data_IF_137124863570
#
_entry.id   IF_137124863570
#
_cell.length_a   1.000
_cell.length_b   1.000
_cell.length_c   1.000
_cell.angle_alpha   90.00
_cell.angle_beta   90.00
_cell.angle_gamma   90.00
#
_symmetry.space_group_name_H-M   'P 1'
#
loop_
_entity.id
_entity.type
_entity.pdbx_description
1 polymer ?
#
# COMPACT_ATOMS: atom_id res chain seq x y z
N UNK A 1 -26.45 5.32 11.00
CA UNK A 1 -27.69 6.66 10.26
C UNK A 1 -26.86 7.50 9.24
N UNK A 2 -26.56 6.74 7.97
CA UNK A 2 -28.00 7.29 6.93
C UNK A 2 -27.59 8.51 6.42
N UNK A 3 -26.99 8.66 4.87
CA UNK A 3 -27.71 9.35 3.92
C UNK A 3 -27.00 10.82 3.86
N UNK A 4 -25.45 11.38 4.29
CA UNK A 4 -24.99 13.04 3.92
C UNK A 4 -24.93 12.71 2.70
N UNK A 5 -24.51 11.54 1.91
CA UNK A 5 -24.73 11.43 0.14
C UNK A 5 -25.44 11.97 -0.68
N UNK A 6 -26.81 12.53 -0.02
CA UNK A 6 -28.26 12.71 -0.37
C UNK A 6 -29.05 13.96 -0.18
N UNK A 7 -28.23 14.73 0.87
CA UNK A 7 -28.66 16.22 1.51
C UNK A 7 -28.40 17.15 -0.53
N UNK A 8 -30.21 16.80 -0.87
CA UNK A 8 -30.13 17.56 -1.37
C UNK A 8 -30.25 19.21 -1.20
N UNK A 9 -29.79 20.20 -1.52
CA UNK A 9 -29.69 21.44 -1.18
C UNK A 9 -31.35 22.13 -0.52
N UNK A 10 -32.52 21.96 -1.62
CA UNK A 10 -33.44 21.52 -1.45
C UNK A 10 -34.24 20.76 -0.07
N UNK A 11 -33.62 20.07 0.59
CA UNK A 11 -34.26 19.32 1.73
C UNK A 11 -33.59 20.24 3.11
N UNK A 12 -32.98 21.42 2.78
CA UNK A 12 -32.59 22.66 3.70
C UNK A 12 -33.32 23.70 4.05
N UNK A 13 -34.19 23.92 2.29
CA UNK A 13 -35.27 25.26 2.28
C UNK A 13 -36.34 24.85 2.74
N UNK A 14 -37.18 23.23 2.74
CA UNK A 14 -38.27 23.14 3.34
C UNK A 14 -38.09 22.28 4.32
N UNK A 15 -37.10 22.70 5.63
CA UNK A 15 -36.85 21.85 6.87
C UNK A 15 -37.36 22.25 8.30
N UNK A 16 -38.11 21.29 9.20
CA UNK A 16 -38.29 21.57 10.22
C UNK A 16 -37.29 21.76 11.24
N UNK A 17 -37.33 22.86 12.32
CA UNK A 17 -36.37 23.12 13.45
C UNK A 17 -35.74 22.28 13.94
N UNK A 18 -36.45 21.38 14.22
CA UNK A 18 -35.58 20.03 14.43
C UNK A 18 -34.47 19.26 14.25
N UNK A 19 -35.18 18.93 12.84
CA UNK A 19 -34.29 18.36 11.89
C UNK A 19 -32.80 19.51 11.64
N UNK A 20 -32.78 20.78 11.37
CA UNK A 20 -32.46 21.85 10.64
C UNK A 20 -31.31 21.12 12.35
N UNK A 21 -31.59 21.48 13.52
CA UNK A 21 -30.86 21.48 14.66
C UNK A 21 -29.88 20.17 14.69
N UNK A 22 -30.21 19.20 14.00
CA UNK A 22 -29.39 18.08 13.95
C UNK A 22 -28.16 17.90 13.60
N UNK A 23 -28.10 19.08 12.17
CA UNK A 23 -27.30 19.72 11.24
C UNK A 23 -26.32 20.14 12.17
N UNK A 24 -26.88 21.31 12.77
CA UNK A 24 -26.04 21.76 13.56
C UNK A 24 -25.55 21.68 14.42
N UNK A 25 -26.24 20.60 15.24
CA UNK A 25 -25.40 20.00 16.52
C UNK A 25 -24.45 18.92 15.97
N UNK A 26 -24.21 18.05 14.98
CA UNK A 26 -23.09 17.99 14.28
C UNK A 26 -21.75 18.99 13.78
N UNK A 27 -22.17 19.93 13.57
CA UNK A 27 -21.07 20.93 13.18
C UNK A 27 -20.73 21.60 14.45
N UNK A 28 -21.27 21.50 15.67
CA UNK A 28 -20.76 22.14 16.75
C UNK A 28 -19.99 20.81 17.43
N UNK A 29 -20.34 19.56 17.18
CA UNK A 29 -19.51 18.48 17.49
C UNK A 29 -17.97 18.56 17.28
N UNK A 30 -17.47 19.09 16.04
CA UNK A 30 -16.41 19.18 15.65
C UNK A 30 -15.89 20.19 15.78
N UNK A 31 -16.81 21.46 16.46
CA UNK A 31 -15.77 22.63 16.64
C UNK A 31 -15.30 22.38 18.00
N UNK A 32 -15.72 20.73 18.72
CA UNK A 32 -15.52 21.06 20.54
C UNK A 32 -16.71 21.36 21.21
N UNK A 33 -17.81 22.20 20.73
CA UNK A 33 -18.62 22.30 21.65
C UNK A 33 -19.68 21.69 22.10
N UNK A 34 -20.39 21.92 23.28
CA UNK A 34 -21.23 21.04 23.70
C UNK A 34 -22.31 21.74 24.98
N UNK A 35 -23.90 21.43 24.34
CA UNK A 35 -25.06 22.29 24.65
C UNK A 35 -24.52 22.40 26.34
N UNK A 36 -24.54 23.47 26.99
CA UNK A 36 -25.08 24.02 28.08
C UNK A 36 -25.95 24.50 28.80
N UNK A 37 -26.83 25.65 28.11
CA UNK A 37 -27.88 26.49 28.86
C UNK A 37 -28.79 26.65 27.04
N UNK A 38 -30.09 26.47 27.16
CA UNK A 38 -31.30 27.13 26.48
C UNK A 38 -31.57 28.57 26.97
N UNK A 39 -31.54 29.65 26.10
CA UNK A 39 -31.73 30.98 26.57
C UNK A 39 -33.08 30.81 25.81
N UNK A 40 -33.35 30.95 24.57
CA UNK A 40 -35.01 30.83 23.92
C UNK A 40 -35.22 30.26 22.98
N UNK A 41 -36.43 29.89 23.01
CA UNK A 41 -37.28 28.99 21.86
C UNK A 41 -38.59 29.50 20.99
N UNK A 42 -38.23 29.64 19.94
CA UNK A 42 -39.51 30.31 19.12
C UNK A 42 -39.86 28.79 18.60
N UNK A 43 -40.55 27.94 19.06
CA UNK A 43 -41.23 26.88 18.17
C UNK A 43 -41.31 27.22 16.60
N UNK A 44 -40.88 26.33 15.71
CA UNK A 44 -40.61 26.60 14.19
C UNK A 44 -39.99 27.76 13.77
N UNK A 45 -39.00 28.38 14.78
CA UNK A 45 -38.66 29.46 14.19
C UNK A 45 -36.99 29.48 14.54
N UNK A 46 -37.22 30.29 15.98
CA UNK A 46 -35.55 30.30 16.47
C UNK A 46 -35.20 29.31 17.72
N UNK A 47 -33.96 29.04 17.90
CA UNK A 47 -33.59 28.69 18.70
C UNK A 47 -32.14 29.02 19.04
N UNK A 48 -32.36 29.71 20.16
CA UNK A 48 -31.07 30.50 21.06
C UNK A 48 -30.62 29.78 21.99
N UNK A 49 -28.99 29.13 21.89
CA UNK A 49 -28.23 28.60 23.03
C UNK A 49 -27.28 29.05 23.70
N UNK A 50 -26.64 28.82 24.59
CA UNK A 50 -25.42 28.67 25.18
C UNK A 50 -24.28 27.66 24.89
N UNK A 51 -23.26 27.43 24.06
CA UNK A 51 -22.83 25.95 24.13
C UNK A 51 -21.20 26.28 24.47
N UNK A 52 -20.49 25.60 25.66
CA UNK A 52 -19.45 25.44 25.94
C UNK A 52 -18.86 24.86 25.52
N UNK A 53 -17.45 25.12 24.71
CA UNK A 53 -16.10 24.41 24.93
C UNK A 53 -15.84 23.22 25.55
N UNK A 54 -15.49 21.87 24.91
CA UNK A 54 -15.50 20.47 25.71
C UNK A 54 -14.10 20.77 26.52
N UNK A 55 -12.96 21.58 26.30
CA UNK A 55 -11.58 20.96 26.62
C UNK A 55 -11.07 22.82 27.34
N UNK A 56 -12.20 23.59 27.16
CA UNK A 56 -11.80 25.23 27.64
C UNK A 56 -12.52 25.95 28.24
N UNK A 57 -12.82 26.69 28.99
CA UNK A 57 -13.71 27.40 29.57
C UNK A 57 -14.28 28.66 28.60
N UNK A 58 -14.60 28.61 27.22
CA UNK A 58 -15.11 29.26 26.30
C UNK A 58 -16.17 28.46 26.03
N UNK A 59 -16.95 29.92 25.93
CA UNK A 59 -18.57 29.88 25.83
C UNK A 59 -19.09 30.19 24.18
N UNK A 60 -20.22 29.80 23.29
CA UNK A 60 -20.57 30.76 22.54
C UNK A 60 -21.88 30.52 22.05
N UNK A 61 -22.34 31.68 21.79
CA UNK A 61 -23.75 31.74 21.19
C UNK A 61 -24.09 30.69 20.34
N UNK A 62 -24.56 29.87 20.08
CA UNK A 62 -25.20 28.95 18.96
C UNK A 62 -26.67 29.50 18.93
N UNK A 63 -27.09 30.48 17.38
CA UNK A 63 -28.30 30.50 17.12
C UNK A 63 -28.71 30.36 15.79
N UNK A 64 -29.73 29.67 15.84
CA UNK A 64 -30.80 29.02 14.78
C UNK A 64 -31.71 29.64 14.58
N UNK A 65 -31.81 30.17 13.25
CA UNK A 65 -32.94 30.71 12.76
C UNK A 65 -33.30 30.02 11.38
N UNK A 66 -34.90 29.39 11.40
CA UNK A 66 -35.11 28.85 10.21
C UNK A 66 -36.15 29.77 9.69
N UNK A 67 -35.81 30.11 8.36
CA UNK A 67 -37.01 30.93 7.62
C UNK A 67 -37.69 30.44 6.34
N UNK A 68 -39.21 30.61 5.98
CA UNK A 68 -39.18 30.22 4.95
C UNK A 68 -39.02 30.42 3.53
N UNK A 69 -38.72 29.36 2.51
CA UNK A 69 -38.17 29.17 1.33
C UNK A 69 -38.09 30.71 0.56
N UNK A 70 -36.45 30.98 0.32
CA UNK A 70 -36.49 31.82 -0.89
C UNK A 70 -36.81 33.66 0.26
N UNK A 71 -36.85 33.19 1.78
CA UNK A 71 -37.03 34.50 2.57
C UNK A 71 -35.06 35.21 3.33
N UNK A 72 -34.88 36.06 3.23
CA UNK A 72 -33.86 36.90 4.22
C UNK A 72 -34.42 36.35 5.98
N UNK A 73 -33.02 36.29 6.82
CA UNK A 73 -33.37 36.66 7.84
C UNK A 73 -33.90 37.74 8.41
N UNK A 74 -34.59 38.18 9.00
CA UNK A 74 -35.16 39.58 9.82
C UNK A 74 -34.05 40.48 10.29
N UNK A 75 -33.93 41.89 9.51
CA UNK A 75 -32.74 42.54 10.24
C UNK A 75 -32.95 43.08 11.73
N UNK A 76 -34.24 42.77 12.41
CA UNK A 76 -34.23 42.80 13.43
C UNK A 76 -33.74 41.60 14.64
N UNK A 77 -33.42 40.60 13.59
CA UNK A 77 -32.83 39.10 14.36
C UNK A 77 -31.53 39.32 14.87
N UNK A 78 -30.71 39.95 13.76
CA UNK A 78 -29.38 40.43 13.95
C UNK A 78 -29.29 41.11 15.01
N UNK A 79 -29.94 42.55 15.06
CA UNK A 79 -29.51 43.21 16.19
C UNK A 79 -30.09 42.48 17.71
N UNK A 80 -30.86 41.45 17.87
CA UNK A 80 -31.36 40.58 18.61
C UNK A 80 -30.38 39.76 18.71
N UNK A 81 -29.66 39.33 18.22
CA UNK A 81 -28.24 38.46 18.17
C UNK A 81 -27.11 39.03 19.09
N UNK A 82 -26.73 40.29 18.64
CA UNK A 82 -25.57 40.91 19.10
C UNK A 82 -26.02 41.60 20.67
N UNK A 83 -27.27 41.69 20.78
CA UNK A 83 -28.33 42.03 22.58
C UNK A 83 -27.37 40.74 23.56
N UNK A 84 -28.07 39.45 22.84
CA UNK A 84 -28.47 38.20 23.18
C UNK A 84 -26.90 37.58 23.97
N UNK A 85 -25.79 38.77 23.25
CA UNK A 85 -24.29 38.30 23.15
C UNK A 85 -23.98 39.33 24.31
N UNK A 86 -24.12 40.09 24.28
CA UNK A 86 -23.71 41.05 25.20
C UNK A 86 -24.20 41.17 26.58
N UNK A 87 -25.79 41.10 26.52
CA UNK A 87 -26.20 40.35 28.09
C UNK A 87 -25.86 39.31 28.76
N UNK A 88 -25.11 38.09 28.06
CA UNK A 88 -24.38 37.22 28.70
C UNK A 88 -22.72 36.70 28.34
N UNK A 89 -22.69 38.27 27.91
CA UNK A 89 -20.93 38.45 28.15
C UNK A 89 -20.60 37.26 27.05
N UNK A 90 -20.84 37.42 25.94
CA UNK A 90 -20.16 36.02 24.71
C UNK A 90 -19.32 37.05 23.89
N UNK A 91 -18.20 36.35 23.44
CA UNK A 91 -17.58 37.24 22.19
C UNK A 91 -17.50 35.97 20.81
N UNK A 92 -17.90 34.54 21.10
CA UNK A 92 -18.28 33.85 20.22
C UNK A 92 -19.53 33.25 19.78
N UNK A 93 -19.22 33.86 18.65
CA UNK A 93 -21.28 33.85 18.29
C UNK A 93 -20.46 31.81 16.74
N UNK A 94 -22.11 31.33 16.81
CA UNK A 94 -22.06 30.34 15.89
C UNK A 94 -23.86 30.44 15.26
N UNK A 95 -24.30 31.49 14.31
CA UNK A 95 -24.73 31.66 13.29
C UNK A 95 -25.40 30.75 12.00
N UNK A 96 -26.68 29.93 12.66
CA UNK A 96 -27.07 28.87 11.77
C UNK A 96 -28.93 29.15 11.13
N UNK A 97 -28.41 29.26 9.79
CA UNK A 97 -30.19 29.34 8.80
C UNK A 97 -30.14 29.04 7.62
N UNK A 98 -31.26 28.29 7.39
CA UNK A 98 -31.79 27.77 6.07
C UNK A 98 -31.88 29.17 4.93
N UNK A 99 -31.82 30.21 5.33
CA UNK A 99 -32.23 31.68 4.54
C UNK A 99 -30.69 32.33 4.23
N UNK A 100 -30.51 33.14 3.72
CA UNK A 100 -30.00 34.66 3.42
C UNK A 100 -30.18 35.50 4.35
N UNK A 101 -29.06 36.18 4.47
CA UNK A 101 -28.85 36.93 5.49
C UNK A 101 -28.49 38.25 4.29
N UNK A 102 -29.36 39.82 4.21
CA UNK A 102 -28.92 40.86 3.18
C UNK A 102 -27.25 41.54 3.87
N UNK A 103 -26.55 42.12 2.84
CA UNK A 103 -25.00 42.50 2.90
C UNK A 103 -24.93 42.82 3.96
N UNK A 104 -25.89 44.20 4.66
CA UNK A 104 -25.62 44.49 5.43
C UNK A 104 -26.03 44.33 6.77
N UNK A 105 -26.90 43.26 6.98
CA UNK A 105 -26.94 42.38 8.28
C UNK A 105 -26.04 41.51 8.48
N UNK A 106 -25.30 41.22 7.42
CA UNK A 106 -24.03 40.02 7.40
C UNK A 106 -22.80 40.80 7.82
N UNK A 107 -22.71 42.06 7.18
CA UNK A 107 -21.27 43.20 8.08
C UNK A 107 -21.57 42.71 9.29
N UNK A 108 -22.62 43.22 9.86
CA UNK A 108 -23.20 43.66 11.16
C UNK A 108 -22.47 42.43 12.18
N UNK A 109 -23.04 41.60 11.58
CA UNK A 109 -22.47 39.99 12.08
C UNK A 109 -21.13 39.57 12.29
N UNK A 110 -20.40 39.89 11.00
CA UNK A 110 -19.10 40.01 10.49
C UNK A 110 -17.46 40.24 11.28
N UNK A 111 -17.68 39.67 12.34
CA UNK A 111 -16.58 39.91 13.49
C UNK A 111 -15.71 38.76 14.01
N UNK A 112 -14.61 39.43 14.84
CA UNK A 112 -14.01 38.14 15.02
C UNK A 112 -14.29 37.02 15.94
N UNK A 113 -14.10 35.82 15.55
CA UNK A 113 -15.02 35.21 16.81
C UNK A 113 -16.51 34.80 15.92
N UNK A 114 -17.06 35.20 15.29
CA UNK A 114 -18.48 34.78 14.50
C UNK A 114 -18.39 33.86 13.44
N UNK A 115 -19.11 33.11 13.69
CA UNK A 115 -19.27 31.72 12.49
C UNK A 115 -20.52 32.39 11.98
N UNK A 116 -21.15 32.36 10.63
CA UNK A 116 -22.47 32.66 10.06
C UNK A 116 -22.58 31.34 8.96
N UNK A 117 -23.09 30.41 9.12
CA UNK A 117 -23.40 29.08 8.49
C UNK A 117 -24.55 29.44 7.54
N UNK A 118 -24.84 29.95 6.48
CA UNK A 118 -25.93 29.79 5.76
C UNK A 118 -25.72 28.57 5.25
N UNK A 119 -27.54 28.09 4.17
CA UNK A 119 -27.41 26.73 3.37
C UNK A 119 -26.29 26.31 2.94
N UNK A 120 -25.55 26.96 2.02
CA UNK A 120 -24.02 26.95 1.28
C UNK A 120 -23.21 26.16 2.24
N UNK A 121 -23.26 27.15 3.45
CA UNK A 121 -21.77 27.15 4.53
C UNK A 121 -22.14 25.80 4.93
N UNK A 122 -22.98 25.21 5.70
CA UNK A 122 -23.23 24.25 6.26
C UNK A 122 -23.65 22.95 5.00
N UNK A 123 -23.71 22.51 3.39
CA UNK A 123 -23.68 21.89 3.22
C UNK A 123 -22.30 21.42 3.02
N UNK A 124 -21.05 22.66 2.58
CA UNK A 124 -19.72 22.18 2.86
C UNK A 124 -19.24 21.50 4.06
N UNK A 125 -19.65 22.39 4.94
CA UNK A 125 -19.28 21.84 6.59
C UNK A 125 -19.89 20.16 6.24
N UNK A 126 -21.01 20.24 6.48
CA UNK A 126 -21.43 18.35 6.71
C UNK A 126 -20.77 17.95 5.65
N UNK A 127 -20.77 18.02 4.08
CA UNK A 127 -19.65 17.69 2.89
C UNK A 127 -18.06 17.09 3.81
N UNK A 128 -17.10 18.42 4.41
CA UNK A 128 -16.32 18.14 5.03
C UNK A 128 -16.17 16.71 6.32
N UNK A 129 -17.08 17.48 7.27
CA UNK A 129 -17.70 16.75 8.21
C UNK A 129 -17.66 14.34 7.81
N UNK A 130 -18.39 14.46 6.47
CA UNK A 130 -18.22 13.38 6.23
C UNK A 130 -16.82 12.39 5.15
N UNK A 131 -16.03 13.43 4.97
CA UNK A 131 -14.74 12.93 4.53
C UNK A 131 -14.35 12.58 5.55
N UNK A 132 -14.35 13.84 7.06
CA UNK A 132 -13.22 13.12 7.92
C UNK A 132 -14.02 11.78 9.06
N UNK A 133 -15.36 11.52 8.63
CA UNK A 133 -15.93 10.70 9.13
C UNK A 133 -15.86 9.04 8.54
N UNK A 134 -15.39 9.19 7.40
CA UNK A 134 -14.56 7.99 6.96
C UNK A 134 -13.46 7.78 7.34
N UNK A 135 -13.97 6.37 8.25
CA UNK A 135 -12.52 6.13 8.82
C UNK A 135 -11.57 5.55 7.64
N UNK A 136 -10.31 6.15 8.08
CA UNK A 136 -8.95 5.48 7.22
C UNK A 136 -9.14 4.48 7.70
N UNK A 137 -9.30 2.87 7.19
CA UNK A 137 -9.02 1.66 7.47
C UNK A 137 -7.66 1.99 7.98
N UNK A 138 -7.30 2.19 9.29
CA UNK A 138 -5.90 1.52 9.53
C UNK A 138 -6.06 -0.42 9.58
N UNK A 139 -5.18 -0.95 8.34
CA UNK A 139 -5.36 -1.94 8.32
C UNK A 139 -4.79 -2.81 9.40
N UNK A 140 -4.83 -2.90 10.57
CA UNK A 140 -4.21 -4.00 11.36
C UNK A 140 -3.86 -5.51 10.59
N UNK A 141 -2.24 -5.35 11.03
CA UNK A 141 -1.27 -6.25 10.30
C UNK A 141 -1.95 -7.63 10.88
N UNK A 142 -2.16 -8.76 10.36
CA UNK A 142 -2.71 -9.94 10.33
C UNK A 142 -1.88 -10.99 10.33
N UNK A 143 -1.72 -11.84 11.77
CA UNK A 143 -1.52 -12.86 11.94
C UNK A 143 -1.86 -14.03 10.80
N UNK A 144 -1.17 -14.33 10.16
CA UNK A 144 -2.00 -14.99 8.69
C UNK A 144 -1.40 -16.80 8.83
N UNK A 145 -1.76 -17.67 9.34
CA UNK A 145 -1.25 -18.99 9.83
C UNK A 145 -0.59 -19.89 7.67
N UNK A 146 -0.84 -19.06 6.87
CA UNK A 146 -0.23 -19.31 5.75
C UNK A 146 -0.12 -18.36 4.56
N UNK A 147 1.19 -18.30 4.32
CA UNK A 147 1.38 -16.68 3.66
C UNK A 147 0.26 -16.57 2.58
N UNK A 148 0.06 -15.45 2.10
CA UNK A 148 -0.78 -14.71 1.04
C UNK A 148 -0.15 -14.90 -0.26
N UNK A 149 1.26 -14.86 -0.82
CA UNK A 149 2.23 -15.51 -1.26
C UNK A 149 2.51 -16.75 -2.33
N UNK A 150 1.95 -17.67 -1.25
CA UNK A 150 2.34 -19.02 -1.16
C UNK A 150 1.08 -19.58 -1.80
N UNK A 151 -0.51 -18.75 -1.10
CA UNK A 151 -1.70 -19.35 -1.83
C UNK A 151 -1.54 -19.06 -3.57
N UNK A 152 -1.39 -17.94 -3.29
CA UNK A 152 -1.12 -17.06 -4.83
C UNK A 152 -0.20 -18.30 -5.91
N UNK A 153 0.92 -18.79 -5.60
CA UNK A 153 2.37 -19.31 -6.42
C UNK A 153 1.19 -20.63 -6.14
N UNK A 154 1.00 -21.08 -5.17
CA UNK A 154 0.14 -22.85 -4.95
C UNK A 154 -1.05 -23.09 -6.34
N UNK A 155 -2.03 -22.15 -5.98
CA UNK A 155 -3.15 -21.92 -7.11
C UNK A 155 -2.73 -21.57 -8.40
N UNK A 156 -1.22 -20.81 -9.06
CA UNK A 156 -1.12 -20.79 -10.46
C UNK A 156 0.07 -22.00 -10.79
N UNK A 157 0.02 -22.46 -10.17
CA UNK A 157 1.07 -24.14 -10.36
C UNK A 157 0.05 -24.83 -10.43
N UNK A 158 -0.72 -24.92 -9.97
CA UNK A 158 -2.22 -26.07 -9.79
C UNK A 158 -3.27 -25.98 -11.02
N UNK A 159 -3.13 -24.86 -11.76
CA UNK A 159 -3.63 -24.19 -12.63
C UNK A 159 -3.04 -24.43 -13.79
N UNK A 160 -2.23 -25.11 -13.86
CA UNK A 160 -0.94 -25.19 -14.86
C UNK A 160 -0.15 -26.77 -15.25
N UNK A 161 -0.38 -26.71 -16.44
CA UNK A 161 0.46 -28.21 -16.29
C UNK A 161 2.04 -27.44 -16.66
N UNK A 162 2.78 -28.20 -16.26
CA UNK A 162 4.88 -28.39 -15.75
C UNK A 162 4.42 -28.69 -17.60
N UNK A 163 5.84 -28.03 -18.53
CA UNK A 163 6.39 -28.24 -19.78
C UNK A 163 7.18 -29.66 -19.54
N UNK A 164 7.14 -31.03 -20.64
CA UNK A 164 7.27 -31.70 -20.36
C UNK A 164 8.74 -31.42 -20.86
N UNK A 165 9.29 -30.59 -21.85
CA UNK A 165 10.37 -30.60 -22.19
C UNK A 165 11.54 -29.80 -21.37
N UNK A 166 12.97 -30.11 -21.16
CA UNK A 166 14.08 -29.93 -20.56
C UNK A 166 14.65 -28.61 -21.48
N UNK A 167 15.03 -27.65 -20.73
CA UNK A 167 15.76 -26.43 -21.59
C UNK A 167 16.75 -26.87 -20.82
N UNK A 168 18.02 -27.41 -21.68
CA UNK A 168 19.36 -27.62 -21.24
C UNK A 168 20.52 -26.37 -21.27
N UNK A 169 20.53 -25.39 -20.36
CA UNK A 169 21.11 -24.60 -20.11
C UNK A 169 22.94 -24.92 -19.88
N UNK A 170 23.68 -24.23 -21.05
CA UNK A 170 24.93 -24.00 -21.48
C UNK A 170 25.30 -23.54 -19.93
N UNK A 171 27.14 -23.87 -20.14
CA UNK A 171 27.75 -23.37 -19.08
C UNK A 171 27.99 -21.50 -19.17
N UNK A 172 28.03 -21.41 -20.44
CA UNK A 172 28.26 -19.72 -20.50
C UNK A 172 26.83 -18.99 -20.59
N UNK A 173 26.08 -20.02 -20.62
CA UNK A 173 24.30 -19.13 -20.26
C UNK A 173 24.34 -18.48 -18.67
N UNK A 174 24.86 -19.38 -17.98
CA UNK A 174 24.29 -19.12 -16.58
C UNK A 174 24.13 -18.10 -16.31
N UNK A 175 25.51 -17.18 -16.28
CA UNK A 175 25.62 -15.85 -16.06
C UNK A 175 24.54 -15.20 -16.62
N UNK A 176 24.02 -14.91 -17.78
CA UNK A 176 23.01 -14.36 -18.43
C UNK A 176 21.90 -14.93 -17.84
N UNK A 177 21.23 -16.12 -17.36
CA UNK A 177 20.47 -16.64 -17.04
C UNK A 177 20.51 -15.80 -15.49
N UNK A 178 20.79 -16.05 -14.30
CA UNK A 178 20.79 -15.43 -12.85
C UNK A 178 21.20 -14.12 -12.78
N UNK A 179 21.68 -13.06 -13.99
CA UNK A 179 21.42 -12.04 -14.12
C UNK A 179 20.25 -11.53 -14.47
N UNK A 180 19.70 -12.21 -15.05
CA UNK A 180 18.56 -11.88 -15.29
C UNK A 180 17.43 -11.59 -14.47
N UNK A 181 17.70 -13.25 -13.51
CA UNK A 181 16.93 -12.89 -12.19
C UNK A 181 17.14 -12.36 -11.25
N UNK A 182 18.35 -11.85 -10.99
CA UNK A 182 18.86 -10.63 -10.09
C UNK A 182 18.32 -9.38 -10.69
N UNK A 183 18.13 -8.86 -11.54
CA UNK A 183 17.22 -7.92 -12.24
C UNK A 183 15.94 -7.88 -12.15
N UNK A 184 15.00 -8.57 -11.75
CA UNK A 184 13.98 -8.74 -10.93
C UNK A 184 13.63 -8.14 -9.94
N UNK A 185 14.48 -7.70 -8.72
CA UNK A 185 14.48 -7.14 -7.49
C UNK A 185 13.91 -6.36 -7.85
N UNK A 186 15.04 -5.11 -8.76
CA UNK A 186 15.20 -4.03 -8.49
C UNK A 186 13.84 -3.10 -8.95
N UNK A 187 12.83 -3.45 -9.80
CA UNK A 187 11.60 -2.75 -9.91
C UNK A 187 10.99 -2.94 -8.36
N UNK A 188 10.95 -4.08 -7.51
CA UNK A 188 10.38 -4.06 -6.59
C UNK A 188 10.48 -3.47 -5.65
N UNK A 189 12.06 -3.42 -5.58
CA UNK A 189 12.63 -2.71 -4.57
C UNK A 189 12.16 -0.93 -4.40
N UNK A 190 12.24 -0.35 -5.74
CA UNK A 190 11.80 0.73 -5.94
C UNK A 190 10.62 1.53 -6.31
N UNK A 191 10.00 0.44 -5.84
CA UNK A 191 8.09 0.54 -5.75
C UNK A 191 8.07 0.63 -3.95
N UNK A 192 8.88 -0.59 -3.30
CA UNK A 192 8.53 -0.61 -1.52
C UNK A 192 9.70 0.86 -1.11
N UNK A 193 10.49 0.98 -1.50
CA UNK A 193 11.38 2.38 -1.20
C UNK A 193 10.49 3.58 -1.07
N UNK A 194 9.11 3.88 -1.63
CA UNK A 194 8.09 5.15 -1.78
C UNK A 194 7.10 5.01 -1.03
N UNK A 195 7.40 3.66 -0.08
CA UNK A 195 6.71 3.48 1.12
C UNK A 195 7.17 4.59 2.58
N UNK A 196 6.16 5.05 2.61
CA UNK A 196 6.58 5.87 3.86
C UNK A 196 5.86 5.29 5.09
N UNK A 197 4.74 4.61 4.96
CA UNK A 197 4.12 3.74 5.84
C UNK A 197 3.58 2.64 5.79
N UNK A 198 4.46 1.53 6.32
CA UNK A 198 3.82 -0.26 5.85
C UNK A 198 2.72 -0.52 6.02
N UNK A 199 1.92 0.50 7.22
CA UNK A 199 0.64 0.03 8.14
C UNK A 199 -0.76 0.87 7.18
N UNK A 200 -0.29 1.51 6.32
CA UNK A 200 -0.59 2.74 5.60
C UNK A 200 -0.59 2.99 4.05
N UNK A 201 -0.68 2.02 3.39
CA UNK A 201 0.23 1.71 1.80
C UNK A 201 -0.85 2.35 1.03
N UNK A 202 -0.86 3.21 -0.10
CA UNK A 202 -1.39 3.89 -1.08
C UNK A 202 -1.81 2.75 -2.24
N UNK A 203 -3.38 2.93 -2.84
CA UNK A 203 -3.50 2.35 -3.84
C UNK A 203 -2.71 1.83 -5.01
N UNK A 204 -2.32 2.91 -5.36
CA UNK A 204 -1.83 3.14 -6.33
C UNK A 204 -0.34 2.41 -6.24
N UNK A 205 0.40 2.33 -5.15
CA UNK A 205 1.76 1.15 -5.00
C UNK A 205 0.93 -0.15 -5.01
N UNK A 206 -0.18 -0.15 -4.14
CA UNK A 206 -0.65 -1.72 -3.65
C UNK A 206 -0.82 -1.85 -5.72
N UNK A 207 -1.48 -1.85 -6.58
CA UNK A 207 -1.39 -2.27 -7.67
C UNK A 207 -0.71 -2.44 -8.27
N UNK A 208 0.70 -1.41 -8.51
CA UNK A 208 1.75 -1.80 -8.95
C UNK A 208 2.79 -3.07 -8.71
N UNK A 209 2.22 -3.17 -7.08
CA UNK A 209 2.87 -4.39 -6.44
C UNK A 209 2.14 -5.66 -6.97
N UNK A 210 1.11 -5.66 -7.13
CA UNK A 210 0.15 -6.59 -7.51
C UNK A 210 0.73 -6.85 -9.01
N UNK A 211 0.91 -6.25 -10.06
CA UNK A 211 1.21 -5.90 -11.07
C UNK A 211 2.56 -6.84 -10.81
N UNK A 212 3.59 -6.42 -10.37
CA UNK A 212 5.09 -7.14 -10.24
C UNK A 212 4.93 -8.46 -9.63
N UNK A 213 4.03 -8.83 -8.82
CA UNK A 213 3.90 -10.19 -8.56
C UNK A 213 3.39 -11.09 -9.09
N UNK A 214 1.97 -10.30 -9.65
CA UNK A 214 1.69 -11.26 -11.08
C UNK A 214 2.44 -11.98 -12.36
N UNK A 215 3.60 -11.04 -12.43
CA UNK A 215 4.58 -10.63 -13.92
C UNK A 215 6.03 -11.82 -13.09
N UNK A 216 6.28 -12.16 -11.99
CA UNK A 216 7.06 -12.91 -11.68
C UNK A 216 6.57 -14.69 -11.75
N UNK A 217 4.86 -14.77 -11.33
CA UNK A 217 4.39 -16.25 -11.96
C UNK A 217 5.14 -16.90 -12.68
N UNK A 218 5.10 -16.38 -14.25
CA UNK A 218 5.28 -17.27 -14.72
C UNK A 218 6.97 -17.45 -15.24
N UNK A 219 8.08 -17.10 -14.27
CA UNK A 219 9.16 -17.34 -14.11
C UNK A 219 9.01 -19.07 -13.40
N UNK A 220 8.74 -19.22 -12.31
CA UNK A 220 8.72 -20.31 -11.70
C UNK A 220 8.32 -21.68 -12.39
N UNK A 221 7.68 -21.34 -13.41
CA UNK A 221 7.72 -22.81 -14.66
C UNK A 221 8.33 -22.70 -15.23
N UNK A 222 9.10 -21.46 -15.95
CA UNK A 222 10.31 -21.53 -16.88
C UNK A 222 11.17 -22.27 -16.22
N UNK A 223 11.53 -21.67 -14.83
CA UNK A 223 12.82 -22.12 -14.22
C UNK A 223 12.45 -23.62 -13.69
N UNK A 224 10.95 -24.34 -13.72
CA UNK A 224 11.22 -25.74 -13.56
C UNK A 224 11.58 -26.67 -14.66
N UNK A 225 11.87 -26.05 -15.89
CA UNK A 225 11.77 -26.48 -17.29
C UNK A 225 13.61 -26.60 -17.49
N UNK A 226 14.12 -25.56 -16.40
CA UNK A 226 16.00 -25.84 -16.94
C UNK A 226 16.27 -27.29 -16.20
N UNK A 227 17.83 -27.43 -17.21
CA UNK A 227 18.45 -28.40 -16.69
C UNK A 227 19.95 -28.05 -16.99
N UNK A 228 20.52 -27.65 -15.48
CA UNK A 228 21.62 -27.19 -15.48
C UNK A 228 22.73 -28.07 -15.68
N UNK A 229 24.14 -28.49 -16.10
CA UNK A 229 25.12 -29.18 -15.51
C UNK A 229 24.89 -29.68 -14.57
N UNK A 230 25.81 -30.97 -13.98
CA UNK A 230 25.93 -31.76 -12.73
C UNK A 230 26.11 -30.58 -11.45
N UNK A 231 26.78 -30.14 -11.46
CA UNK A 231 27.98 -28.79 -10.56
C UNK A 231 27.16 -27.58 -10.31
N UNK A 232 26.19 -27.48 -11.06
CA UNK A 232 25.52 -26.42 -11.01
C UNK A 232 23.52 -26.41 -10.64
N UNK A 233 23.56 -27.75 -11.15
CA UNK A 233 21.68 -28.32 -10.95
C UNK A 233 21.18 -27.40 -9.21
N UNK A 234 22.06 -26.76 -8.33
CA UNK A 234 21.37 -26.46 -7.15
C UNK A 234 20.51 -24.91 -7.96
N UNK A 235 21.33 -24.21 -8.74
CA UNK A 235 20.72 -23.22 -9.10
C UNK A 235 19.01 -22.90 -9.53
N UNK A 236 19.01 -24.07 -10.08
CA UNK A 236 17.67 -24.30 -10.68
C UNK A 236 16.75 -24.37 -8.74
N UNK A 237 16.98 -24.59 -8.17
CA UNK A 237 16.33 -24.84 -6.47
C UNK A 237 16.53 -23.25 -5.99
N UNK A 238 17.53 -22.83 -6.19
CA UNK A 238 18.17 -21.65 -5.75
C UNK A 238 17.27 -20.35 -6.88
N UNK A 239 17.27 -20.72 -7.94
CA UNK A 239 16.11 -19.09 -8.65
C UNK A 239 14.91 -19.36 -8.59
N UNK A 240 13.93 -20.51 -8.36
CA UNK A 240 13.27 -21.01 -8.10
C UNK A 240 12.64 -20.08 -6.94
N UNK A 241 13.55 -20.43 -5.45
CA UNK A 241 13.31 -20.17 -4.32
C UNK A 241 13.25 -18.40 -4.23
N UNK A 242 14.45 -18.00 -4.79
CA UNK A 242 14.52 -16.22 -5.04
C UNK A 242 13.29 -16.02 -5.38
N UNK A 243 12.86 -16.71 -6.59
CA UNK A 243 11.70 -15.98 -7.60
C UNK A 243 10.17 -16.07 -6.52
N UNK A 244 9.82 -17.42 -6.08
CA UNK A 244 9.16 -17.65 -4.83
C UNK A 244 9.19 -16.68 -3.28
N UNK A 245 10.25 -16.21 -3.14
CA UNK A 245 10.45 -15.76 -1.71
C UNK A 245 10.08 -13.98 -2.85
N UNK A 246 10.66 -13.26 -3.40
CA UNK A 246 10.16 -12.29 -4.16
C UNK A 246 8.26 -12.05 -4.31
N UNK A 247 7.78 -12.82 -4.81
CA UNK A 247 5.98 -13.03 -4.26
C UNK A 247 5.32 -13.55 -3.10
N UNK A 248 6.65 -13.91 -2.41
CA UNK A 248 6.33 -13.43 -0.81
C UNK A 248 6.25 -12.49 -0.09
N UNK A 249 7.65 -11.70 -0.64
CA UNK A 249 7.89 -10.83 -0.18
C UNK A 249 6.76 -9.67 -0.48
N UNK A 250 6.37 -9.12 -1.82
CA UNK A 250 5.19 -8.46 -2.30
C UNK A 250 3.78 -8.73 -1.43
N UNK A 251 3.76 -10.47 -1.79
CA UNK A 251 2.09 -10.49 -0.50
C UNK A 251 2.33 -10.11 0.72
N UNK A 252 3.36 -10.44 1.49
CA UNK A 252 3.22 -10.37 2.98
C UNK A 252 3.12 -8.34 2.79
N UNK A 253 3.91 -7.51 2.12
CA UNK A 253 3.19 -6.16 2.11
C UNK A 253 1.73 -5.97 1.51
N UNK A 254 1.32 -6.64 0.38
CA UNK A 254 0.30 -6.02 0.13
C UNK A 254 -1.07 -6.20 1.11
N UNK A 255 -1.10 -7.71 1.28
CA UNK A 255 -1.81 -7.95 2.56
C UNK A 255 -2.06 -7.63 4.04
N UNK A 256 -1.01 -6.96 4.16
CA UNK A 256 0.03 -6.57 5.78
C UNK A 256 -0.23 -7.61 6.53
N UNK A 257 1.04 -8.38 5.95
CA UNK A 257 1.17 -9.65 7.22
C UNK A 257 2.12 -8.85 8.03
N UNK A 258 2.65 -9.54 9.19
CA UNK A 258 3.53 -9.60 10.06
C UNK A 258 4.71 -8.77 9.61
N UNK A 259 5.03 -7.28 9.98
CA UNK A 259 6.90 -7.17 9.91
C UNK A 259 7.91 -8.07 9.99
N UNK A 260 7.66 -8.83 10.54
CA UNK A 260 8.78 -10.25 10.76
C UNK A 260 8.75 -10.99 9.80
N UNK A 261 7.59 -11.26 8.98
CA UNK A 261 7.55 -11.64 7.80
C UNK A 261 8.40 -10.83 6.49
N UNK A 262 7.85 -9.75 6.75
CA UNK A 262 8.47 -8.93 5.57
C UNK A 262 10.09 -8.85 5.59
N UNK A 263 10.28 -8.19 6.99
CA UNK A 263 12.13 -8.80 6.79
C UNK A 263 12.98 -9.75 6.89
N UNK A 264 11.84 -10.95 7.18
CA UNK A 264 12.17 -12.03 7.06
C UNK A 264 12.83 -12.43 4.92
N UNK A 265 11.87 -11.90 4.75
CA UNK A 265 11.81 -12.57 3.44
C UNK A 265 12.59 -11.16 2.27
N UNK A 266 12.70 -10.51 3.04
CA UNK A 266 13.61 -9.54 2.61
C UNK A 266 15.16 -9.72 2.85
N UNK A 267 15.61 -10.55 4.24
CA UNK A 267 16.80 -10.69 4.54
C UNK A 267 16.96 -11.82 3.79
N UNK A 268 16.82 -12.74 3.48
CA UNK A 268 16.45 -13.58 2.96
C UNK A 268 16.89 -13.80 1.18
N UNK A 269 15.83 -12.81 0.82
CA UNK A 269 15.83 -12.06 -1.00
C UNK A 269 17.80 -12.06 -0.72
N UNK A 270 18.18 -10.83 -0.01
CA UNK A 270 19.43 -10.23 0.18
C UNK A 270 20.51 -11.21 -0.05
N UNK A 271 19.95 -12.18 0.65
CA UNK A 271 20.98 -13.82 0.90
C UNK A 271 21.51 -14.00 -0.63
N UNK A 272 20.08 -14.52 -1.32
CA UNK A 272 20.35 -14.84 -2.59
C UNK A 272 20.95 -14.19 -3.56
N UNK A 273 20.71 -12.72 -3.57
CA UNK A 273 21.30 -11.56 -4.53
C UNK A 273 23.13 -11.79 -4.21
N UNK A 274 23.33 -12.10 -2.92
CA UNK A 274 24.82 -11.98 -2.78
C UNK A 274 25.47 -13.31 -2.99
N UNK A 275 25.21 -14.52 -2.67
CA UNK A 275 25.20 -15.85 -3.98
C UNK A 275 25.07 -15.77 -4.90
N UNK A 276 24.25 -15.38 -5.74
CA UNK A 276 24.13 -14.83 -6.88
C UNK A 276 25.39 -14.08 -7.59
N UNK A 277 25.55 -13.16 -7.00
CA UNK A 277 26.79 -12.43 -7.21
C UNK A 277 28.13 -12.82 -7.57
N UNK A 278 28.24 -14.24 -6.62
CA UNK A 278 29.31 -14.91 -6.92
C UNK A 278 29.65 -16.29 -7.80
N UNK A 279 28.63 -16.13 -8.49
CA UNK A 279 28.45 -17.04 -9.63
C UNK A 279 29.89 -17.13 -11.00
N UNK A 280 30.47 -15.68 -11.25
CA UNK A 280 30.63 -15.87 -12.37
C UNK A 280 32.18 -16.37 -11.83
N UNK A 281 32.67 -15.89 -10.61
CA UNK A 281 33.99 -16.72 -9.67
C UNK A 281 33.70 -18.32 -9.40
N UNK A 282 32.18 -19.22 -9.49
CA UNK A 282 32.67 -20.63 -9.52
C UNK A 282 32.05 -21.03 -10.71
N UNK A 283 31.60 -20.15 -12.24
CA UNK A 283 32.04 -21.07 -13.28
C UNK A 283 33.42 -20.89 -13.75
N UNK A 284 34.27 -19.54 -13.59
CA UNK A 284 35.21 -19.78 -13.98
C UNK A 284 36.21 -20.27 -13.38
N UNK A 285 36.77 -20.84 -11.68
CA UNK A 285 36.99 -21.77 -11.26
C UNK A 285 36.82 -23.01 -11.83
N UNK A 286 35.61 -23.50 -12.08
CA UNK A 286 34.90 -24.45 -12.87
C UNK A 286 35.78 -24.93 -13.69
N UNK A 287 35.42 -23.98 -14.74
CA UNK A 287 36.56 -24.00 -16.39
C UNK A 287 37.89 -23.94 -16.14
N UNK A 288 38.78 -23.79 -15.30
CA UNK A 288 40.16 -23.70 -14.83
C UNK A 288 40.14 -25.37 -14.37
N UNK A 289 39.52 -25.62 -13.22
CA UNK A 289 39.07 -27.54 -13.11
C UNK A 289 39.16 -28.35 -13.83
N UNK A 290 37.95 -28.17 -15.16
CA UNK A 290 38.17 -28.79 -16.33
C UNK A 290 39.29 -28.66 -17.34
N UNK A 291 39.88 -27.26 -17.31
CA UNK A 291 41.03 -27.24 -18.20
C UNK A 291 42.24 -28.15 -17.66
N UNK A 292 42.16 -28.54 -16.36
CA UNK A 292 43.34 -29.03 -15.45
C UNK A 292 43.38 -30.59 -15.65
N UNK A 293 41.95 -30.54 -15.30
CA UNK A 293 41.81 -32.19 -15.19
C UNK A 293 41.90 -32.86 -16.75
N UNK A 294 41.37 -32.07 -17.97
CA UNK A 294 41.62 -32.39 -19.41
C UNK A 294 43.06 -32.62 -19.41
N UNK A 295 43.61 -31.26 -19.13
CA UNK A 295 45.15 -31.31 -19.18
C UNK A 295 46.03 -33.08 -19.01
N UNK A 296 45.50 -32.98 -17.32
CA UNK A 296 46.08 -34.19 -16.72
C UNK A 296 46.02 -35.85 -17.54
N UNK A 297 44.70 -35.72 -17.48
CA UNK A 297 43.87 -36.67 -18.52
C UNK A 297 44.64 -37.03 -19.78
N UNK A 298 45.27 -36.06 -20.50
CA UNK A 298 46.02 -35.31 -21.93
C UNK A 298 47.02 -36.12 -21.90
N UNK A 299 47.83 -35.64 -20.24
CA UNK A 299 49.03 -36.33 -20.07
C UNK A 299 49.19 -37.65 -20.27
N UNK A 300 48.42 -38.24 -18.81
CA UNK A 300 48.23 -39.84 -18.56
C UNK A 300 47.90 -40.29 -20.19
N UNK A 301 47.25 -39.94 -21.20
CA UNK A 301 47.04 -40.74 -22.60
C UNK A 301 48.11 -40.81 -23.17
N UNK A 302 48.62 -40.24 -22.91
CA UNK A 302 50.18 -39.68 -23.90
C UNK A 302 50.60 -39.85 -23.45
N UNK A 303 51.14 -40.72 -21.80
CA UNK A 303 52.34 -41.65 -21.36
C UNK A 303 51.77 -42.73 -21.77
N UNK A 304 50.41 -43.15 -21.49
CA UNK A 304 50.45 -44.43 -21.73
C UNK A 304 50.48 -45.26 -23.05
N UNK A 305 49.99 -44.47 -24.21
CA UNK A 305 50.03 -44.39 -25.73
C UNK A 305 51.37 -44.85 -26.09
N UNK A 306 52.25 -43.79 -25.46
CA UNK A 306 54.08 -44.33 -25.43
C UNK A 306 54.44 -45.40 -25.10
N UNK A 307 53.82 -45.59 -23.62
CA UNK A 307 54.42 -46.90 -22.87
C UNK A 307 53.66 -48.39 -23.68
N UNK A 308 52.48 -48.31 -24.34
CA UNK A 308 51.93 -49.05 -25.48
C UNK A 308 52.82 -49.66 -26.37
N UNK A 309 53.42 -48.15 -26.74
CA UNK A 309 53.71 -48.54 -28.74
C UNK A 309 55.43 -49.31 -27.98
N UNK A 310 55.55 -48.67 -26.75
CA UNK A 310 57.53 -49.33 -26.46
C UNK A 310 57.04 -50.73 -26.34
N UNK A 311 56.43 -51.36 -25.69
CA UNK A 311 55.62 -52.36 -25.35
C UNK A 311 55.57 -53.47 -26.39
N UNK A 312 54.92 -52.63 -27.31
CA UNK A 312 54.55 -53.59 -28.61
C UNK A 312 55.44 -53.34 -29.68
N UNK A 313 56.50 -52.66 -29.71
CA UNK A 313 57.47 -52.81 -30.29
C UNK A 313 58.60 -53.67 -29.66
N UNK A 314 58.58 -54.14 -28.33
CA UNK A 314 59.56 -54.54 -28.07
C UNK A 314 59.10 -56.56 -28.38
N UNK A 315 57.99 -56.29 -28.28
CA UNK A 315 57.20 -57.70 -28.53
C UNK A 315 57.75 -58.02 -29.99
N UNK A 316 57.05 -57.23 -30.68
CA UNK A 316 57.18 -57.31 -32.08
C UNK A 316 58.92 -57.34 -32.36
N UNK A 317 59.56 -57.33 -31.68
CA UNK A 317 61.28 -57.40 -32.44
C UNK A 317 61.37 -58.78 -31.50
N UNK A 318 60.80 -59.21 -30.50
CA UNK A 318 60.75 -60.32 -29.54
C UNK A 318 60.44 -61.52 -30.88
N UNK A 319 59.32 -61.47 -31.27
CA UNK A 319 58.67 -62.27 -32.06
C UNK A 319 59.69 -62.46 -33.48
N UNK A 320 59.91 -61.33 -34.32
CA UNK A 320 61.26 -61.95 -35.34
C UNK A 320 62.37 -62.31 -34.90
N UNK A 321 62.90 -62.09 -34.10
CA UNK A 321 64.28 -62.80 -33.15
C UNK A 321 63.92 -64.27 -33.09
N UNK A 322 62.73 -64.42 -32.64
CA UNK A 322 62.46 -66.13 -32.73
C UNK A 322 61.13 -66.87 -33.54
N UNK A 323 61.14 -65.65 -34.45
CA UNK A 323 60.54 -66.54 -35.81
C UNK A 323 61.55 -66.88 -36.92
#
# INVERSE_FOLDING_TARGET
MNQIRKIDPKDLYDINIANFYNYVAEIMDDFHYAFHISIREIPNKTRCEIWKHKRSDDEALVWVEVVKESKDVASDTVVEVLRVMNDNNLTKLFFFTNGSLKDGDRQILDDEGHFIFTTDEIIETLIALDKKKIPKKKYVRKQVKIPSGFVLIRNYLRSRELPKEKNVIRINLIKDIVDKYISLYEPIKNIISNIKNYDEIPDDIKERLKREQFKLLPNLIVISTYSFMDKFQYLKVDLFNYVKLLIMYIGAIIEYEPMEDVEKYKSEIEEYLDRFSKIEEEIDQYKKEYIDENKRLSVRLLVSSVLFIIIFLILLIMLVVKG
#
